data_IF_807634266018
#
_entry.id   IF_807634266018
#
_cell.length_a   1.000
_cell.length_b   1.000
_cell.length_c   1.000
_cell.angle_alpha   90.00
_cell.angle_beta   90.00
_cell.angle_gamma   90.00
#
_symmetry.space_group_name_H-M   'P 1'
#
loop_
_entity.id
_entity.type
_entity.pdbx_description
1 polymer ?
#
# COMPACT_ATOMS: atom_id res chain seq x y z
N UNK A 1 43.46 -20.02 -9.66
CA UNK A 1 41.51 -19.01 -9.79
C UNK A 1 40.56 -19.88 -9.50
N UNK A 2 40.26 -20.03 -8.64
CA UNK A 2 39.02 -21.07 -7.99
C UNK A 2 38.88 -20.98 -6.41
N UNK A 3 38.24 -19.94 -6.07
CA UNK A 3 37.33 -20.14 -4.93
C UNK A 3 36.44 -18.87 -4.54
N UNK A 4 35.61 -18.41 -5.33
CA UNK A 4 34.33 -17.68 -5.32
C UNK A 4 32.94 -18.43 -5.78
N UNK A 5 32.76 -19.31 -6.70
CA UNK A 5 31.78 -20.37 -6.91
C UNK A 5 31.05 -21.33 -6.03
N UNK A 6 31.89 -21.75 -4.31
CA UNK A 6 32.01 -22.84 -3.53
C UNK A 6 30.81 -21.66 -2.53
N UNK A 7 30.47 -20.65 -2.05
CA UNK A 7 29.96 -20.12 -1.34
C UNK A 7 28.69 -19.88 -2.00
N UNK A 8 28.38 -19.06 -3.14
CA UNK A 8 27.34 -19.01 -3.81
C UNK A 8 26.61 -19.99 -3.90
N UNK A 9 26.72 -21.19 -4.37
CA UNK A 9 25.91 -22.30 -4.72
C UNK A 9 26.08 -22.84 -3.32
N UNK A 10 26.86 -22.94 -2.12
CA UNK A 10 25.86 -22.86 -1.12
C UNK A 10 25.04 -21.78 -0.20
N UNK A 11 25.44 -20.87 -0.52
CA UNK A 11 23.93 -20.12 -0.19
C UNK A 11 22.18 -20.73 -1.04
N UNK A 12 22.53 -20.63 -2.69
CA UNK A 12 21.29 -21.02 -3.51
C UNK A 12 20.59 -22.35 -2.83
N UNK A 13 21.80 -23.63 -2.39
CA UNK A 13 21.40 -24.72 -1.80
C UNK A 13 20.60 -24.89 -0.54
N UNK A 14 20.87 -23.54 0.15
CA UNK A 14 20.31 -23.64 1.64
C UNK A 14 19.00 -22.65 1.37
N UNK A 15 19.28 -21.64 0.37
CA UNK A 15 17.93 -21.31 0.15
C UNK A 15 16.83 -21.83 -0.70
N UNK A 16 17.08 -23.15 -0.96
CA UNK A 16 16.37 -23.67 -2.24
C UNK A 16 15.52 -24.96 -1.05
N UNK A 17 16.47 -25.28 0.10
CA UNK A 17 16.32 -26.42 1.38
C UNK A 17 15.13 -25.85 1.95
N UNK A 18 15.68 -24.55 2.83
CA UNK A 18 14.61 -23.57 3.02
C UNK A 18 13.29 -23.25 2.54
N UNK A 19 13.55 -23.23 1.31
CA UNK A 19 12.21 -22.74 0.35
C UNK A 19 11.16 -24.08 0.50
N UNK A 20 11.97 -24.92 0.49
CA UNK A 20 11.10 -26.40 0.30
C UNK A 20 10.72 -26.96 1.43
N UNK A 21 11.52 -26.62 2.36
CA UNK A 21 11.26 -27.42 3.85
C UNK A 21 10.39 -26.59 4.57
N UNK A 22 10.24 -25.47 4.54
CA UNK A 22 9.22 -24.05 5.39
C UNK A 22 8.26 -23.30 4.74
N UNK A 23 8.26 -23.61 3.45
CA UNK A 23 7.52 -23.01 2.35
C UNK A 23 5.95 -23.43 2.30
N UNK A 24 5.56 -23.78 3.43
CA UNK A 24 3.60 -23.92 3.48
C UNK A 24 3.45 -22.97 2.05
N UNK A 25 3.25 -23.29 0.93
CA UNK A 25 2.86 -22.78 -0.12
C UNK A 25 1.13 -22.49 -0.04
N UNK A 26 0.80 -23.25 0.73
CA UNK A 26 -0.10 -23.39 1.32
C UNK A 26 -0.62 -21.95 2.41
N UNK A 27 0.31 -21.85 3.47
CA UNK A 27 0.30 -20.71 4.09
C UNK A 27 0.20 -19.46 3.43
N UNK A 28 1.12 -19.29 2.73
CA UNK A 28 0.86 -17.86 1.58
C UNK A 28 -0.16 -17.95 0.33
N UNK A 29 -0.48 -18.83 -0.11
CA UNK A 29 -2.15 -19.12 -0.32
C UNK A 29 -3.07 -18.64 0.50
N UNK A 30 -2.76 -18.88 1.86
CA UNK A 30 -3.79 -18.83 2.61
C UNK A 30 -3.86 -17.79 3.29
N UNK A 31 -3.06 -16.49 3.08
CA UNK A 31 -2.78 -15.38 3.72
C UNK A 31 -2.70 -14.19 2.46
N UNK A 32 -2.36 -14.22 1.70
CA UNK A 32 -2.21 -13.19 0.58
C UNK A 32 -3.36 -13.99 -0.07
N UNK A 33 -4.10 -15.33 -0.13
CA UNK A 33 -5.14 -14.94 -1.78
C UNK A 33 -6.31 -15.82 -0.94
N UNK A 34 -6.35 -16.48 0.26
CA UNK A 34 -7.74 -16.83 0.33
C UNK A 34 -8.48 -15.32 0.90
N UNK A 35 -9.32 -15.03 -0.09
CA UNK A 35 -10.80 -14.66 0.22
C UNK A 35 -10.92 -14.73 1.78
N UNK A 36 -11.30 -13.48 2.89
CA UNK A 36 -11.62 -13.93 3.85
C UNK A 36 -13.22 -13.66 3.27
N UNK A 37 -13.96 -14.80 3.57
CA UNK A 37 -15.36 -15.30 3.00
C UNK A 37 -16.60 -13.95 3.96
N UNK A 38 -16.29 -12.94 4.28
CA UNK A 38 -16.90 -11.90 4.61
C UNK A 38 -17.10 -11.06 3.24
N UNK A 39 -18.12 -10.72 2.45
CA UNK A 39 -18.82 -9.59 1.25
C UNK A 39 -17.76 -8.17 2.72
N UNK A 40 -17.08 -7.56 2.00
CA UNK A 40 -17.06 -6.12 2.56
C UNK A 40 -18.33 -5.69 2.51
N UNK A 41 -18.52 -5.25 4.18
CA UNK A 41 -19.91 -4.72 4.55
C UNK A 41 -20.01 -3.31 3.67
N UNK A 42 -20.61 -3.14 2.93
CA UNK A 42 -20.79 -1.75 2.23
C UNK A 42 -21.36 -1.10 2.44
N UNK A 43 -22.01 -1.16 3.72
CA UNK A 43 -22.50 -0.28 4.53
C UNK A 43 -21.46 0.40 4.78
N UNK A 44 -20.47 0.55 5.07
CA UNK A 44 -19.25 1.66 5.83
C UNK A 44 -18.28 2.43 4.41
N UNK A 45 -18.83 1.76 2.90
CA UNK A 45 -18.67 2.70 1.74
C UNK A 45 -19.56 4.17 1.30
N UNK A 46 -21.01 4.00 2.51
CA UNK A 46 -21.59 4.59 2.24
C UNK A 46 -20.63 6.25 2.42
N UNK A 47 -19.82 6.34 3.42
CA UNK A 47 -18.63 7.74 3.84
C UNK A 47 -18.03 7.96 2.21
N UNK A 48 -18.08 6.99 1.55
CA UNK A 48 -17.20 7.63 -0.28
C UNK A 48 -18.52 8.47 -0.64
N UNK A 49 -18.04 9.97 -1.01
CA UNK A 49 -19.10 10.52 -2.44
C UNK A 49 -18.97 9.98 -3.40
N UNK A 50 -19.91 10.27 -4.09
CA UNK A 50 -19.41 9.50 -5.80
C UNK A 50 -19.04 10.65 -6.24
N UNK A 51 -18.06 11.41 -6.24
CA UNK A 51 -17.50 12.21 -6.82
C UNK A 51 -17.05 11.89 -8.32
N UNK A 52 -16.50 10.77 -8.92
CA UNK A 52 -16.13 10.64 -9.79
C UNK A 52 -16.91 10.65 -11.24
N UNK A 53 -16.89 11.63 -11.94
CA UNK A 53 -17.51 12.14 -13.17
C UNK A 53 -17.66 11.10 -14.32
N UNK A 54 -18.34 10.86 -15.32
CA UNK A 54 -18.50 10.69 -16.66
C UNK A 54 -17.18 10.57 -17.25
N UNK A 55 -16.82 11.70 -17.55
CA UNK A 55 -15.00 11.74 -18.10
C UNK A 55 -13.99 11.29 -17.26
N UNK A 56 -14.03 11.33 -15.73
CA UNK A 56 -13.07 10.53 -15.46
C UNK A 56 -13.22 9.22 -15.54
N UNK A 57 -14.32 8.78 -15.84
CA UNK A 57 -14.08 7.14 -16.23
C UNK A 57 -13.96 6.79 -17.33
N UNK A 58 -14.66 7.61 -18.45
CA UNK A 58 -13.97 7.48 -19.60
C UNK A 58 -12.56 7.86 -20.07
N UNK A 59 -11.78 8.79 -18.92
CA UNK A 59 -10.02 8.44 -19.48
C UNK A 59 -9.86 6.98 -18.29
N UNK A 60 -10.42 6.59 -17.85
CA UNK A 60 -9.97 5.50 -16.98
C UNK A 60 -10.12 4.06 -17.50
N UNK A 61 -11.05 3.80 -18.43
CA UNK A 61 -11.88 2.92 -19.61
C UNK A 61 -11.36 2.97 -20.44
N UNK A 62 -10.39 4.37 -21.07
CA UNK A 62 -10.17 4.30 -22.50
C UNK A 62 -9.14 3.26 -22.86
N UNK A 63 -9.27 2.63 -24.19
CA UNK A 63 -7.84 1.93 -24.63
C UNK A 63 -7.20 2.71 -25.21
N UNK A 64 -5.87 2.07 -24.11
CA UNK A 64 -4.53 3.28 -24.66
C UNK A 64 -4.07 3.55 -26.29
N UNK A 65 -3.45 4.63 -26.43
CA UNK A 65 -2.58 4.51 -27.82
C UNK A 65 -1.38 3.79 -27.80
N UNK A 66 -0.65 3.64 -29.08
CA UNK A 66 0.57 3.27 -28.71
C UNK A 66 1.72 4.45 -28.58
N UNK A 67 1.27 5.57 -28.44
CA UNK A 67 2.17 6.55 -27.86
C UNK A 67 2.07 6.39 -26.34
N UNK A 68 0.87 6.23 -25.48
CA UNK A 68 0.74 6.25 -24.28
C UNK A 68 1.54 4.24 -23.92
N UNK A 69 1.34 3.47 -24.23
CA UNK A 69 2.05 2.52 -24.22
C UNK A 69 3.84 2.60 -24.13
N UNK A 70 4.10 3.37 -25.23
CA UNK A 70 5.63 3.17 -25.43
C UNK A 70 6.49 4.43 -24.33
N UNK A 71 5.01 5.34 -24.13
CA UNK A 71 5.36 6.01 -22.92
C UNK A 71 5.69 5.19 -21.65
N UNK A 72 5.10 4.97 -21.31
CA UNK A 72 4.98 3.69 -20.25
C UNK A 72 5.85 2.58 -19.94
N UNK A 73 7.11 1.95 -21.07
CA UNK A 73 7.64 1.34 -21.59
C UNK A 73 8.79 1.93 -20.81
N UNK A 74 9.41 2.90 -21.80
CA UNK A 74 10.74 3.99 -21.64
C UNK A 74 10.86 4.50 -20.62
N UNK A 75 9.74 4.94 -19.56
CA UNK A 75 10.10 5.10 -18.37
C UNK A 75 9.92 3.98 -17.20
N UNK A 76 10.05 2.76 -17.96
CA UNK A 76 10.95 2.03 -16.52
C UNK A 76 11.97 1.67 -16.86
N UNK A 77 12.53 1.32 -15.73
CA UNK A 77 14.65 0.46 -15.31
C UNK A 77 14.70 -0.03 -16.13
N UNK A 78 15.38 0.12 -17.12
CA UNK A 78 16.48 -1.02 -17.84
C UNK A 78 16.68 -1.92 -17.17
N UNK A 79 17.27 -2.13 -15.60
CA UNK A 79 18.17 -2.84 -15.04
C UNK A 79 17.01 -3.06 -13.62
N UNK A 80 15.84 -3.34 -14.35
CA UNK A 80 15.24 -3.96 -13.07
C UNK A 80 15.10 -5.46 -12.84
N UNK A 81 15.06 -6.35 -12.04
CA UNK A 81 14.70 -7.52 -11.81
C UNK A 81 13.38 -7.74 -13.16
N UNK A 82 13.70 -9.04 -14.17
CA UNK A 82 13.06 -9.50 -14.68
C UNK A 82 11.35 -10.31 -13.96
N UNK A 83 10.64 -10.95 -14.13
CA UNK A 83 9.82 -12.10 -13.82
C UNK A 83 10.25 -12.99 -14.29
N UNK A 84 9.54 -14.09 -13.90
CA UNK A 84 9.76 -15.70 -14.23
C UNK A 84 9.99 -15.42 -16.28
N UNK A 85 9.31 -14.82 -16.91
CA UNK A 85 9.77 -14.66 -18.14
C UNK A 85 11.30 -14.33 -18.52
N UNK A 86 12.09 -13.68 -17.72
CA UNK A 86 13.55 -13.62 -17.79
C UNK A 86 13.53 -12.38 -18.37
N UNK A 87 12.86 -11.16 -19.26
CA UNK A 87 12.63 -10.21 -19.79
C UNK A 87 12.20 -9.01 -19.26
N UNK A 88 13.46 -7.85 -18.80
CA UNK A 88 13.38 -6.97 -17.78
C UNK A 88 13.42 -5.75 -18.98
N UNK A 89 13.00 -4.75 -18.49
CA UNK A 89 12.68 -3.17 -19.34
C UNK A 89 13.59 -3.14 -20.38
N UNK A 90 14.85 -3.44 -20.11
CA UNK A 90 15.73 -3.00 -21.06
C UNK A 90 15.73 -3.64 -22.19
N UNK A 91 15.32 -5.21 -22.11
CA UNK A 91 14.35 -5.66 -23.27
C UNK A 91 13.60 -5.01 -24.42
N UNK A 92 12.49 -5.10 -23.33
CA UNK A 92 11.67 -3.90 -24.61
C UNK A 92 12.07 -2.37 -24.61
N UNK A 93 12.62 -2.11 -24.30
CA UNK A 93 13.10 -0.59 -24.77
C UNK A 93 14.21 -1.12 -25.65
N UNK A 94 15.11 -1.91 -26.17
CA UNK A 94 15.97 -2.00 -26.71
C UNK A 94 15.02 -2.78 -28.21
N UNK A 95 14.65 -3.26 -28.13
CA UNK A 95 13.65 -4.38 -29.08
C UNK A 95 12.41 -3.73 -29.65
N UNK A 96 11.92 -2.51 -29.04
CA UNK A 96 10.54 -2.16 -29.49
C UNK A 96 9.97 -2.31 -30.55
N UNK A 97 10.91 -1.59 -31.89
CA UNK A 97 10.71 -2.23 -32.97
C UNK A 97 9.91 -3.41 -33.58
N UNK A 98 10.34 -4.63 -32.82
CA UNK A 98 10.39 -5.72 -33.54
C UNK A 98 9.37 -6.14 -32.47
N UNK A 99 8.80 -5.39 -30.69
CA UNK A 99 7.50 -6.59 -30.39
C UNK A 99 6.40 -5.72 -30.28
N UNK A 100 6.75 -4.30 -30.48
CA UNK A 100 5.81 -2.98 -30.35
C UNK A 100 4.31 -3.42 -30.51
N UNK A 101 4.06 -4.22 -32.11
CA UNK A 101 3.22 -4.88 -32.48
C UNK A 101 1.97 -5.41 -31.62
N UNK A 102 2.71 -6.59 -30.97
CA UNK A 102 2.40 -7.62 -30.07
C UNK A 102 2.23 -7.20 -28.97
N UNK A 103 2.70 -6.03 -28.49
CA UNK A 103 2.36 -5.75 -27.34
C UNK A 103 1.52 -4.63 -26.65
N UNK A 104 1.24 -4.06 -27.90
CA UNK A 104 0.02 -2.77 -28.23
C UNK A 104 -1.25 -3.19 -28.14
N UNK A 105 -1.52 -4.39 -29.16
CA UNK A 105 -2.22 -5.77 -29.52
C UNK A 105 -2.58 -5.89 -27.91
N UNK A 106 -1.44 -7.07 -27.04
CA UNK A 106 -1.74 -7.58 -26.08
C UNK A 106 -2.62 -6.30 -24.96
N UNK A 107 -1.92 -5.41 -24.85
CA UNK A 107 -2.58 -4.29 -23.75
C UNK A 107 -3.71 -3.44 -24.41
N UNK A 108 -3.90 -3.54 -25.41
CA UNK A 108 -5.69 -2.65 -25.70
C UNK A 108 -6.41 -4.01 -25.69
N UNK A 109 -6.00 -5.54 -25.74
CA UNK A 109 -7.03 -6.94 -26.05
C UNK A 109 -7.48 -6.50 -24.36
N UNK A 110 -6.53 -6.68 -23.71
CA UNK A 110 -6.85 -6.30 -22.23
C UNK A 110 -7.96 -5.26 -21.85
N UNK A 111 -7.31 -3.85 -22.22
CA UNK A 111 -8.83 -2.77 -21.72
C UNK A 111 -9.42 -3.06 -22.45
N UNK A 112 -10.20 -3.94 -23.68
CA UNK A 112 -11.08 -4.45 -23.99
C UNK A 112 -11.75 -5.07 -22.93
N UNK A 113 -11.60 -5.50 -22.00
CA UNK A 113 -12.06 -6.39 -20.98
C UNK A 113 -11.72 -8.07 -21.21
N UNK A 114 -10.63 -8.48 -22.00
CA UNK A 114 -10.06 -9.68 -22.42
C UNK A 114 -9.08 -9.80 -20.80
N UNK A 115 -8.84 -10.91 -20.47
CA UNK A 115 -8.55 -11.56 -19.38
C UNK A 115 -6.78 -11.52 -19.92
N UNK A 116 -5.45 -11.41 -19.26
CA UNK A 116 -4.37 -11.61 -19.49
C UNK A 116 -4.33 -13.09 -19.64
N UNK A 117 -3.61 -13.31 -20.14
CA UNK A 117 -2.57 -15.12 -19.86
C UNK A 117 -2.28 -15.60 -18.72
N UNK A 118 -2.10 -16.61 -18.56
CA UNK A 118 -1.42 -17.20 -16.91
C UNK A 118 -0.21 -16.84 -17.02
N UNK A 119 0.39 -16.95 -18.57
CA UNK A 119 2.13 -16.26 -18.71
C UNK A 119 2.37 -15.07 -18.25
N UNK A 120 1.28 -14.14 -18.61
CA UNK A 120 1.89 -12.66 -18.70
C UNK A 120 1.03 -12.10 -16.88
N UNK A 121 0.29 -13.04 -16.21
CA UNK A 121 0.29 -12.82 -14.71
C UNK A 121 1.21 -13.53 -14.11
N UNK A 122 1.80 -14.12 -14.12
CA UNK A 122 3.18 -15.09 -13.27
C UNK A 122 4.07 -14.07 -13.31
N UNK A 123 4.26 -14.31 -12.09
CA UNK A 123 5.20 -13.39 -10.64
C UNK A 123 6.10 -14.49 -10.12
N UNK A 124 7.58 -14.22 -10.20
CA UNK A 124 8.28 -14.72 -9.17
C UNK A 124 8.47 -13.98 -7.64
N UNK A 125 8.10 -14.91 -6.63
CA UNK A 125 8.19 -13.89 -4.91
C UNK A 125 9.75 -14.49 -4.66
N UNK A 126 10.29 -12.86 -4.06
CA UNK A 126 11.57 -12.91 -3.49
C UNK A 126 11.71 -12.44 -2.54
N UNK A 127 12.45 -13.15 -1.63
CA UNK A 127 12.19 -12.38 -0.06
C UNK A 127 13.61 -11.89 0.00
N UNK A 128 13.47 -10.75 0.43
CA UNK A 128 14.60 -9.70 0.99
C UNK A 128 14.33 -9.56 2.31
N UNK A 129 15.50 -10.03 3.24
CA UNK A 129 15.83 -9.85 4.35
C UNK A 129 15.89 -8.33 4.76
N UNK A 130 15.11 -7.88 5.84
CA UNK A 130 15.26 -6.54 6.78
C UNK A 130 16.13 -6.29 7.83
N UNK A 131 16.97 -7.14 7.94
CA UNK A 131 17.91 -7.67 8.93
C UNK A 131 18.99 -8.47 8.69
N UNK A 132 20.09 -8.69 9.32
CA UNK A 132 20.89 -9.49 9.05
C UNK A 132 21.34 -10.79 9.03
N UNK A 133 20.22 -10.81 10.14
CA UNK A 133 19.89 -12.60 10.10
C UNK A 133 18.81 -12.73 10.55
N UNK A 134 17.43 -12.92 9.48
CA UNK A 134 16.27 -13.17 9.28
C UNK A 134 16.01 -14.63 10.01
N UNK A 135 15.11 -14.49 11.22
CA UNK A 135 14.73 -16.11 11.71
C UNK A 135 13.75 -16.50 11.36
N UNK A 136 12.38 -15.05 11.09
CA UNK A 136 11.31 -15.63 11.08
C UNK A 136 9.86 -15.01 9.57
N UNK A 137 9.24 -15.01 9.15
CA UNK A 137 8.80 -14.52 7.95
C UNK A 137 8.65 -12.84 8.22
N UNK A 138 8.19 -12.49 9.55
CA UNK A 138 8.42 -11.20 9.81
C UNK A 138 9.95 -10.47 9.66
N UNK A 139 10.70 -11.06 9.58
CA UNK A 139 11.57 -10.62 9.70
C UNK A 139 12.42 -10.25 7.76
N UNK A 140 11.55 -10.82 7.03
CA UNK A 140 12.36 -10.90 5.56
C UNK A 140 10.83 -10.03 4.63
N UNK A 141 11.54 -9.31 3.24
CA UNK A 141 10.26 -8.69 2.66
C UNK A 141 9.81 -9.46 1.64
N UNK A 142 8.78 -9.74 1.67
CA UNK A 142 8.23 -10.36 0.01
C UNK A 142 8.13 -9.56 -0.96
N UNK A 143 8.82 -9.60 -2.16
CA UNK A 143 8.73 -8.90 -3.41
C UNK A 143 8.21 -9.99 -4.54
N UNK A 144 7.33 -9.11 -4.93
CA UNK A 144 6.26 -9.92 -6.14
C UNK A 144 7.12 -9.27 -7.63
N UNK A 145 8.00 -10.41 -8.25
CA UNK A 145 8.70 -10.04 -9.44
C UNK A 145 7.64 -10.39 -10.56
N UNK A 146 6.70 -9.27 -10.91
CA UNK A 146 6.12 -9.89 -12.26
C UNK A 146 6.71 -9.42 -13.47
N UNK A 147 6.10 -10.02 -14.49
CA UNK A 147 6.06 -9.96 -15.94
C UNK A 147 6.07 -8.49 -16.35
N UNK A 148 7.11 -8.02 -17.76
CA UNK A 148 6.87 -6.70 -18.12
C UNK A 148 5.27 -6.47 -18.64
N UNK A 149 4.86 -7.55 -19.31
CA UNK A 149 3.78 -6.43 -19.70
C UNK A 149 2.11 -6.03 -18.82
N UNK A 150 2.55 -7.11 -17.37
CA UNK A 150 1.16 -6.37 -16.42
C UNK A 150 2.16 -5.33 -15.43
N UNK A 151 3.42 -4.81 -15.61
CA UNK A 151 3.73 -3.88 -15.59
C UNK A 151 3.31 -2.31 -15.99
N UNK A 152 3.22 -3.12 -17.36
CA UNK A 152 3.13 -1.93 -18.40
C UNK A 152 1.93 -1.34 -17.89
N UNK A 153 0.69 -2.54 -17.65
CA UNK A 153 -1.05 -2.49 -17.57
C UNK A 153 -0.84 -1.07 -16.18
N UNK A 154 -0.38 -1.61 -15.72
CA UNK A 154 -0.75 -1.16 -13.97
C UNK A 154 -0.05 0.16 -14.25
N UNK A 155 0.76 0.61 -14.49
CA UNK A 155 1.87 1.57 -14.74
C UNK A 155 0.83 2.73 -15.44
N UNK A 156 0.36 1.99 -16.74
CA UNK A 156 -0.87 3.06 -17.29
C UNK A 156 -1.96 3.37 -16.67
N UNK A 157 -2.68 2.36 -16.04
CA UNK A 157 -3.96 2.44 -14.95
C UNK A 157 -3.65 3.39 -13.93
N UNK A 158 -1.99 3.28 -13.15
CA UNK A 158 -1.48 3.85 -11.98
C UNK A 158 -1.40 5.46 -12.53
N UNK A 159 -1.19 6.07 -13.46
CA UNK A 159 -0.96 7.04 -13.92
C UNK A 159 -2.00 7.85 -14.52
N UNK A 160 -3.40 7.19 -15.19
CA UNK A 160 -4.81 7.84 -15.39
C UNK A 160 -5.39 8.25 -13.39
N UNK A 161 -5.19 7.18 -12.65
CA UNK A 161 -5.52 7.31 -11.33
C UNK A 161 -5.04 7.99 -10.68
N UNK A 162 -3.50 8.43 -11.11
CA UNK A 162 -2.77 9.42 -10.13
C UNK A 162 -3.24 11.15 -10.50
N UNK A 163 -4.22 11.21 -11.43
CA UNK A 163 -4.79 12.55 -12.07
C UNK A 163 -6.22 12.84 -11.44
N UNK A 164 -6.93 11.35 -10.74
CA UNK A 164 -7.96 11.42 -10.30
C UNK A 164 -7.74 11.33 -8.60
N UNK A 165 -6.94 11.13 -8.08
CA UNK A 165 -6.34 10.74 -6.40
C UNK A 165 -6.77 11.99 -5.60
N UNK A 166 -6.38 13.27 -6.93
CA UNK A 166 -6.37 14.21 -5.63
C UNK A 166 -7.65 15.00 -5.45
N UNK A 167 -9.14 14.07 -6.16
CA UNK A 167 -10.26 14.66 -6.22
C UNK A 167 -10.76 13.66 -4.66
N UNK A 168 -9.93 12.53 -4.76
CA UNK A 168 -10.49 11.07 -3.51
C UNK A 168 -10.41 11.15 -2.34
N UNK A 169 -9.07 11.93 -2.09
CA UNK A 169 -8.06 11.82 -1.16
C UNK A 169 -8.18 12.78 -0.08
N UNK A 170 -8.32 12.85 0.96
CA UNK A 170 -8.54 14.07 1.82
C UNK A 170 -7.46 14.58 2.51
N UNK A 171 -7.22 15.61 2.80
CA UNK A 171 -6.11 16.98 3.58
C UNK A 171 -5.62 16.17 4.31
N UNK A 172 -6.06 15.15 5.06
CA UNK A 172 -4.91 14.56 6.15
C UNK A 172 -4.36 13.50 5.59
N UNK A 173 -4.30 12.83 4.76
CA UNK A 173 -2.89 11.65 4.19
C UNK A 173 -2.36 12.39 3.41
N UNK A 174 -2.17 14.00 2.95
CA UNK A 174 -0.97 14.58 2.56
C UNK A 174 -0.22 15.60 3.05
N UNK A 175 1.03 15.69 2.98
CA UNK A 175 1.59 16.43 3.72
C UNK A 175 1.55 18.29 3.55
N UNK A 176 0.52 18.50 4.28
CA UNK A 176 0.15 19.72 4.09
C UNK A 176 -0.46 20.75 3.23
N UNK A 177 -0.29 19.80 1.49
CA UNK A 177 -0.48 21.21 0.25
C UNK A 177 -1.12 20.65 -0.87
N UNK A 178 -2.28 20.99 -1.23
CA UNK A 178 -3.01 20.86 -2.16
C UNK A 178 -1.96 20.62 -3.79
N UNK A 179 -1.16 21.73 -3.61
CA UNK A 179 -0.38 22.04 -5.18
C UNK A 179 0.45 20.66 -5.39
N UNK A 180 0.06 20.53 -6.09
CA UNK A 180 0.50 19.88 -7.49
C UNK A 180 1.24 18.45 -7.31
N UNK A 181 0.74 17.56 -8.12
CA UNK A 181 1.72 16.83 -8.24
C UNK A 181 2.89 15.67 -7.47
N UNK A 182 2.35 15.13 -6.91
CA UNK A 182 3.52 14.15 -6.01
C UNK A 182 4.25 13.17 -7.05
N UNK A 183 5.40 14.07 -7.87
CA UNK A 183 6.38 12.92 -8.45
C UNK A 183 7.06 11.81 -7.25
N UNK A 184 6.38 10.77 -7.37
CA UNK A 184 6.94 9.30 -6.91
C UNK A 184 8.26 9.71 -7.27
N UNK A 185 9.28 9.96 -7.02
CA UNK A 185 10.47 10.72 -7.69
C UNK A 185 11.41 9.05 -6.94
N UNK A 186 11.60 8.98 -5.81
CA UNK A 186 11.69 8.07 -4.90
C UNK A 186 10.95 6.73 -5.10
N UNK A 187 11.37 5.62 -5.85
CA UNK A 187 10.85 4.71 -6.18
C UNK A 187 9.92 3.63 -5.07
N UNK A 188 8.49 3.41 -5.60
CA UNK A 188 8.44 2.02 -4.85
C UNK A 188 9.46 1.13 -4.67
N UNK A 189 10.17 0.20 -3.70
CA UNK A 189 10.62 -0.67 -3.61
C UNK A 189 10.23 -1.93 -4.22
N UNK A 190 10.65 -2.32 -5.34
CA UNK A 190 10.28 -3.17 -6.79
C UNK A 190 8.96 -4.10 -6.25
N UNK A 191 8.04 -4.09 -6.94
CA UNK A 191 6.84 -3.87 -6.82
C UNK A 191 5.76 -3.52 -7.79
N UNK A 192 4.76 -3.52 -7.80
CA UNK A 192 3.93 -3.56 -9.00
C UNK A 192 3.40 -1.79 -9.19
N UNK A 193 3.50 -1.11 -9.51
CA UNK A 193 3.40 0.19 -10.15
C UNK A 193 2.05 0.66 -9.24
N UNK A 194 0.95 0.01 -9.54
CA UNK A 194 -0.60 0.27 -9.56
C UNK A 194 -1.22 0.18 -7.90
N UNK A 195 -0.03 -0.75 -7.06
CA UNK A 195 -0.32 -1.07 -5.70
C UNK A 195 -0.45 0.15 -4.73
N UNK A 196 0.25 1.11 -4.65
CA UNK A 196 0.37 2.03 -3.78
C UNK A 196 -0.88 2.64 -4.32
N UNK A 197 -1.16 3.28 -5.51
CA UNK A 197 -2.62 4.28 -5.55
C UNK A 197 -3.62 3.42 -5.08
N UNK A 198 -3.80 1.70 -4.90
CA UNK A 198 -4.83 1.46 -4.75
C UNK A 198 -5.00 1.19 -3.00
N UNK A 199 -3.45 1.35 -2.61
CA UNK A 199 -3.41 1.31 -0.37
C UNK A 199 -3.77 2.55 -0.29
N UNK A 200 -3.76 3.74 -1.34
CA UNK A 200 -4.21 5.31 -0.23
C UNK A 200 -5.14 5.11 -0.52
N UNK A 201 -6.06 4.70 -1.41
CA UNK A 201 -7.45 4.88 -1.80
C UNK A 201 -8.10 3.93 -0.94
N UNK A 202 -8.24 2.77 -0.23
CA UNK A 202 -8.34 1.78 0.92
C UNK A 202 -7.88 2.65 2.05
N UNK A 203 -7.23 3.62 2.16
CA UNK A 203 -6.46 3.81 3.89
C UNK A 203 -7.31 5.60 3.72
N UNK A 204 -8.02 5.83 2.48
CA UNK A 204 -8.83 6.91 2.81
C UNK A 204 -10.37 6.43 3.43
N UNK A 205 -10.35 5.31 3.43
CA UNK A 205 -11.72 4.78 3.99
C UNK A 205 -11.38 5.17 5.55
N UNK A 206 -10.79 4.80 5.99
CA UNK A 206 -9.98 4.92 7.19
C UNK A 206 -9.93 6.59 7.85
N UNK A 207 -9.22 7.18 6.85
CA UNK A 207 -9.46 8.81 6.78
C UNK A 207 -10.69 9.94 7.02
N UNK A 208 -11.63 9.35 6.19
CA UNK A 208 -13.12 9.53 6.64
C UNK A 208 -13.82 9.34 7.70
N UNK A 209 -13.40 7.69 7.80
CA UNK A 209 -13.98 7.52 9.37
C UNK A 209 -13.51 8.14 10.50
N UNK A 210 -12.36 9.20 10.47
CA UNK A 210 -12.18 9.89 11.41
C UNK A 210 -12.79 11.24 11.47
N UNK A 211 -12.86 11.66 10.21
CA UNK A 211 -13.22 12.99 9.36
C UNK A 211 -14.75 13.12 10.35
N UNK A 212 -15.25 12.09 10.42
CA UNK A 212 -16.53 11.34 10.40
C UNK A 212 -16.90 11.65 11.85
N UNK A 213 -15.72 11.74 12.89
CA UNK A 213 -16.10 11.97 14.59
C UNK A 213 -16.31 13.23 14.80
N UNK A 214 -15.66 14.27 13.87
CA UNK A 214 -15.95 15.81 14.27
C UNK A 214 -17.04 16.54 14.59
N UNK A 215 -17.94 15.31 13.72
CA UNK A 215 -19.60 15.44 13.37
C UNK A 215 -20.41 14.95 15.00
N UNK A 216 -19.76 13.77 15.40
CA UNK A 216 -20.28 13.49 17.23
C UNK A 216 -20.12 14.62 18.00
N UNK A 217 -21.46 14.77 18.89
CA UNK A 217 -21.13 15.41 19.97
C UNK A 217 -20.02 15.36 20.98
N UNK A 218 -19.85 13.47 20.96
CA UNK A 218 -19.34 12.99 22.06
C UNK A 218 -17.82 12.73 22.10
N UNK A 219 -17.53 13.27 20.47
CA UNK A 219 -16.23 13.48 20.26
C UNK A 219 -15.77 14.62 20.82
N UNK A 220 -14.16 15.15 21.31
CA UNK A 220 -13.68 15.68 21.36
C UNK A 220 -12.15 15.76 20.92
N UNK A 221 -12.49 16.57 19.67
CA UNK A 221 -10.94 16.74 18.64
C UNK A 221 -10.04 17.64 19.37
N UNK A 222 -8.52 16.95 18.77
CA UNK A 222 -7.79 18.05 19.23
C UNK A 222 -7.46 18.86 18.61
N UNK A 223 -6.90 20.45 19.11
CA UNK A 223 -6.68 21.97 18.55
C UNK A 223 -5.62 22.24 19.27
N UNK A 224 -4.78 22.57 18.55
CA UNK A 224 -3.36 23.69 18.92
C UNK A 224 -3.91 24.76 19.45
N UNK A 225 -5.10 25.25 19.70
CA UNK A 225 -5.51 26.80 19.73
C UNK A 225 -7.20 26.15 20.34
N UNK A 226 -7.92 27.32 20.81
CA UNK A 226 -9.16 27.51 21.09
C UNK A 226 -10.49 27.43 19.83
N UNK A 227 -9.59 28.23 19.16
CA UNK A 227 -10.82 28.51 18.03
C UNK A 227 -10.09 27.60 16.75
N UNK A 228 -8.96 26.56 16.76
CA UNK A 228 -8.56 26.05 15.69
C UNK A 228 -9.40 24.74 14.72
N UNK A 229 -8.70 24.52 13.76
CA UNK A 229 -8.85 23.56 12.98
C UNK A 229 -8.46 22.45 14.20
N UNK A 230 -9.27 21.21 14.36
CA UNK A 230 -9.32 20.30 14.71
C UNK A 230 -8.89 19.20 13.84
N UNK A 231 -7.78 18.10 14.56
CA UNK A 231 -7.21 17.18 13.36
C UNK A 231 -7.47 16.16 14.29
N UNK A 232 -7.79 15.15 13.42
CA UNK A 232 -8.24 14.01 14.09
C UNK A 232 -7.24 12.79 13.52
N UNK A 233 -6.04 13.02 12.40
CA UNK A 233 -5.34 12.16 11.78
C UNK A 233 -3.84 13.19 11.21
N UNK A 234 -2.87 12.07 11.15
CA UNK A 234 -2.33 12.38 9.96
C UNK A 234 -1.94 10.84 9.41
N UNK A 235 -1.70 10.49 7.98
CA UNK A 235 -1.60 9.89 7.48
C UNK A 235 -0.24 9.67 6.12
N UNK A 236 0.63 8.51 6.56
CA UNK A 236 1.55 8.61 5.21
C UNK A 236 2.03 6.99 5.03
N UNK A 237 1.26 6.47 4.10
CA UNK A 237 1.42 4.91 3.98
C UNK A 237 0.56 4.42 5.08
N UNK A 238 1.38 3.37 5.77
CA UNK A 238 0.94 2.57 6.14
C UNK A 238 1.17 3.32 8.40
N UNK A 239 1.61 4.23 7.79
CA UNK A 239 1.55 4.97 9.34
C UNK A 239 0.97 5.87 9.81
N UNK A 240 0.31 5.79 10.56
CA UNK A 240 -0.50 6.84 11.15
C UNK A 240 -0.94 7.31 12.42
N UNK A 241 -0.74 8.83 12.52
CA UNK A 241 -0.55 9.43 13.78
C UNK A 241 -2.30 9.99 13.91
N UNK A 242 -2.37 9.48 15.23
CA UNK A 242 -3.90 9.60 15.75
C UNK A 242 -4.14 10.97 16.59
N UNK A 243 -4.77 12.36 16.81
CA UNK A 243 -4.70 13.35 17.70
C UNK A 243 -5.99 12.91 18.04
N UNK A 244 -6.29 13.07 19.74
CA UNK A 244 -7.56 13.17 20.46
C UNK A 244 -7.35 13.98 21.91
N UNK A 245 -8.34 14.13 22.31
CA UNK A 245 -8.34 15.07 23.65
C UNK A 245 -8.18 14.00 24.66
N UNK A 246 -8.00 14.56 25.65
CA UNK A 246 -8.09 13.50 27.51
C UNK A 246 -9.41 12.69 27.24
N UNK A 247 -10.13 12.94 26.70
CA UNK A 247 -11.75 12.65 27.05
C UNK A 247 -11.81 10.86 26.56
N UNK A 248 -11.95 9.82 27.43
CA UNK A 248 -12.47 8.56 27.75
C UNK A 248 -13.20 8.25 26.42
N UNK A 249 -14.83 9.38 26.31
CA UNK A 249 -15.36 8.66 25.26
C UNK A 249 -14.80 8.94 23.80
N UNK A 250 -13.55 10.04 23.60
CA UNK A 250 -13.13 10.69 22.18
C UNK A 250 -12.28 9.13 21.95
N UNK A 251 -11.23 8.18 23.03
CA UNK A 251 -11.06 7.47 22.61
C UNK A 251 -11.54 5.86 22.16
N UNK A 252 -12.29 5.44 23.13
CA UNK A 252 -13.14 4.63 23.02
C UNK A 252 -13.57 4.85 21.41
N UNK A 253 -14.32 5.73 21.06
CA UNK A 253 -14.68 6.11 19.71
C UNK A 253 -13.86 5.92 18.40
N UNK A 254 -12.43 6.43 18.99
CA UNK A 254 -11.28 6.24 18.10
C UNK A 254 -11.05 4.86 17.51
N UNK A 255 -11.43 3.96 18.64
CA UNK A 255 -10.44 2.34 18.89
C UNK A 255 -11.81 1.73 18.39
N UNK A 256 -13.42 2.05 18.26
CA UNK A 256 -14.32 1.66 17.69
C UNK A 256 -14.21 1.99 15.90
N UNK A 257 -14.00 3.09 15.15
CA UNK A 257 -13.47 3.03 14.25
C UNK A 257 -12.13 2.21 13.45
N UNK A 258 -11.34 2.31 14.23
CA UNK A 258 -10.12 1.20 13.94
C UNK A 258 -10.71 -0.31 14.07
N UNK A 259 -11.71 -0.56 15.15
CA UNK A 259 -12.02 -1.89 15.25
C UNK A 259 -12.87 -1.96 13.63
N UNK A 260 -13.72 -1.18 13.44
CA UNK A 260 -14.66 -0.82 12.00
C UNK A 260 -14.09 -1.19 11.14
N UNK A 261 -12.49 -0.17 10.44
CA UNK A 261 -11.77 -0.03 9.49
C UNK A 261 -11.51 -1.77 9.33
N UNK A 262 -10.93 -2.57 10.63
CA UNK A 262 -10.19 -3.79 10.34
C UNK A 262 -11.23 -4.98 9.43
N UNK A 263 -12.43 -4.64 10.37
CA UNK A 263 -13.58 -5.76 9.54
C UNK A 263 -14.00 -5.38 8.25
N UNK A 264 -14.04 -3.55 7.80
CA UNK A 264 -13.96 -3.33 6.22
C UNK A 264 -12.78 -3.75 5.55
N UNK A 265 -11.76 -3.59 5.50
CA UNK A 265 -10.34 -2.99 4.87
C UNK A 265 -9.67 -4.82 4.81
N UNK A 266 -9.96 -6.08 6.00
CA UNK A 266 -9.16 -6.76 6.33
C UNK A 266 -7.98 -6.55 6.72
N UNK A 267 -7.29 -5.50 6.73
CA UNK A 267 -6.45 -4.86 7.64
C UNK A 267 -6.04 -5.17 9.08
N UNK A 268 -4.81 -5.34 9.82
CA UNK A 268 -4.62 -5.39 10.84
C UNK A 268 -3.93 -4.92 11.54
N UNK A 269 -4.35 -4.43 12.33
CA UNK A 269 -3.20 -3.27 13.39
C UNK A 269 -2.21 -4.48 14.00
N UNK A 270 -0.55 -3.62 13.71
CA UNK A 270 -0.02 -3.89 14.65
C UNK A 270 0.36 -3.37 16.11
N UNK A 271 -0.22 -4.14 17.07
CA UNK A 271 -0.52 -3.77 18.70
C UNK A 271 1.34 -3.67 19.16
N UNK A 272 2.33 -4.70 18.68
CA UNK A 272 3.73 -4.46 19.25
C UNK A 272 4.37 -3.25 18.54
N UNK A 273 4.23 -2.63 17.55
CA UNK A 273 4.61 -1.69 16.66
C UNK A 273 3.98 -0.51 17.00
N UNK A 274 2.60 -0.27 17.90
CA UNK A 274 2.03 0.66 17.47
C UNK A 274 2.34 1.32 19.03
N UNK A 275 2.26 2.49 19.37
CA UNK A 275 2.49 3.05 20.79
C UNK A 275 1.61 4.77 20.94
N UNK A 276 1.65 5.19 21.66
CA UNK A 276 0.87 6.23 22.50
C UNK A 276 1.91 7.31 23.03
N UNK A 277 1.77 8.17 23.03
CA UNK A 277 2.45 9.78 23.77
C UNK A 277 1.56 10.72 24.58
N UNK A 278 1.73 10.96 25.14
CA UNK A 278 1.06 12.45 26.28
C UNK A 278 1.83 13.07 26.37
N UNK A 279 1.16 14.38 27.25
CA UNK A 279 2.20 15.59 27.66
C UNK A 279 3.05 15.14 28.89
N UNK A 280 3.87 15.75 29.17
CA UNK A 280 5.31 15.53 29.95
C UNK A 280 4.39 15.66 30.81
N UNK A 281 3.46 16.38 31.62
CA UNK A 281 2.78 16.46 32.87
C UNK A 281 1.53 15.40 33.37
N UNK A 282 1.47 14.49 32.33
CA UNK A 282 0.11 13.68 32.10
C UNK A 282 0.29 13.10 33.72
N UNK A 283 -1.12 12.94 34.19
CA UNK A 283 -0.80 11.79 35.63
C UNK A 283 -0.84 10.31 35.30
N UNK A 284 -0.23 9.18 35.78
CA UNK A 284 0.13 7.99 35.76
C UNK A 284 -1.38 7.57 35.68
N UNK A 285 -2.29 8.01 36.31
CA UNK A 285 -4.00 7.20 36.24
C UNK A 285 -4.60 7.56 35.10
N UNK A 286 -4.34 8.39 34.22
CA UNK A 286 -4.08 8.90 32.91
C UNK A 286 -3.40 8.00 31.78
N UNK A 287 -2.44 8.12 31.94
CA UNK A 287 -1.60 7.11 31.19
C UNK A 287 -2.04 5.57 31.45
N UNK A 288 -2.64 5.04 32.38
CA UNK A 288 -3.13 3.60 32.61
C UNK A 288 -4.47 3.61 31.70
N UNK A 289 -4.98 4.53 32.40
CA UNK A 289 -6.24 4.28 31.34
C UNK A 289 -6.19 4.48 30.00
N UNK A 290 -5.53 5.08 29.45
CA UNK A 290 -5.31 4.64 28.06
C UNK A 290 -4.69 3.65 27.08
N UNK A 291 -3.58 2.95 28.38
CA UNK A 291 -2.96 1.69 27.96
C UNK A 291 -4.13 0.49 28.50
N UNK A 292 -5.07 0.26 29.55
CA UNK A 292 -6.03 -0.21 29.55
C UNK A 292 -7.37 0.25 28.25
N UNK A 293 -7.53 1.01 27.40
CA UNK A 293 -8.47 1.01 26.27
C UNK A 293 -7.87 1.12 25.07
N UNK A 294 -6.94 0.83 25.08
CA UNK A 294 -5.93 1.08 23.69
C UNK A 294 -5.28 -0.38 23.58
N UNK A 295 -4.83 -0.64 24.75
CA UNK A 295 -3.84 -2.26 24.98
C UNK A 295 -2.21 -1.65 23.92
N UNK A 296 -1.67 -0.45 23.77
CA UNK A 296 -0.55 0.09 23.14
C UNK A 296 0.84 0.68 24.42
N UNK A 297 1.25 0.13 23.78
CA UNK A 297 2.72 0.55 24.60
C UNK A 297 2.85 2.27 25.16
N UNK A 298 3.23 2.57 26.10
CA UNK A 298 3.21 4.42 26.30
C UNK A 298 4.87 4.27 25.99
N UNK A 299 5.19 5.74 25.32
CA UNK A 299 6.49 6.08 24.95
C UNK A 299 6.54 7.88 25.22
N UNK A 300 7.87 7.87 25.61
CA UNK A 300 7.95 9.45 25.99
C UNK A 300 8.52 10.24 24.80
N UNK A 301 9.04 9.77 24.02
CA UNK A 301 9.68 10.21 22.85
C UNK A 301 9.54 10.13 21.15
N UNK A 302 8.63 10.70 20.29
CA UNK A 302 8.54 10.18 19.18
C UNK A 302 10.14 9.68 18.31
N UNK A 303 11.57 10.03 18.83
CA UNK A 303 12.47 9.60 18.51
C UNK A 303 12.99 8.11 18.72
N UNK A 304 11.85 7.38 19.27
CA UNK A 304 12.10 6.01 19.61
C UNK A 304 11.12 4.85 18.27
N UNK A 305 10.53 5.63 17.56
CA UNK A 305 9.73 5.31 16.71
C UNK A 305 10.93 5.23 14.96
#
# INVERSE_FOLDING_TARGET
MGTQNGEYTKWLKVEEAMLKQKVNIRWLEEVLFKKDSQSPQLQYLEIIDPIITLEDNDILCAIPEELEISAAVFSMKKNSAPGPDGFGGGFYQGYWDIIKQDLVELVQTFFNGNSLTRYCTSSCLVLIPEMEHPETFSDVRPISLSNIPTKIISKIMRNRLALILPKLISENQINGNRNGFFHLSRGLKQGDPLSPALFIIGAEVLSRMFNQLLSNDLFQGFSMHRAGLQITHLAYADDVMIFTSRSKNSLDLIMKQLKNNVKCSGQSINCAKSCFLVSPNAESSHINEIKEITGFKHITSLSLI
#
